data_IF_172938706128
#
_entry.id   IF_172938706128
#
_cell.length_a   1.000
_cell.length_b   1.000
_cell.length_c   1.000
_cell.angle_alpha   90.00
_cell.angle_beta   90.00
_cell.angle_gamma   90.00
#
_symmetry.space_group_name_H-M   'P 1'
#
loop_
_entity.id
_entity.type
_entity.pdbx_description
1 polymer ?
#
# COMPACT_ATOMS: atom_id res chain seq x y z
N UNK A 1 -6.93 -9.22 18.26
CA UNK A 1 -6.34 -9.05 17.67
C UNK A 1 -6.55 -9.81 16.54
N UNK A 2 -6.57 -9.40 15.00
CA UNK A 2 -7.28 -10.10 13.87
C UNK A 2 -6.47 -10.75 13.27
N UNK A 3 -6.18 -12.49 13.00
CA UNK A 3 -5.27 -13.38 12.81
C UNK A 3 -5.20 -12.64 11.18
N UNK A 4 -4.30 -12.57 10.62
CA UNK A 4 -4.12 -11.73 9.16
C UNK A 4 -3.33 -12.99 8.38
N UNK A 5 -2.48 -14.05 9.23
CA UNK A 5 -2.38 -15.36 8.72
C UNK A 5 -3.05 -16.14 8.05
N UNK A 6 -4.42 -16.34 8.58
CA UNK A 6 -5.53 -17.26 8.07
C UNK A 6 -6.25 -16.62 6.81
N UNK A 7 -6.03 -15.47 6.54
CA UNK A 7 -6.80 -14.89 5.58
C UNK A 7 -6.49 -15.37 4.06
N UNK A 8 -4.65 -15.50 4.08
CA UNK A 8 -4.39 -16.16 2.42
C UNK A 8 -3.08 -16.66 2.84
N UNK A 9 -2.63 -17.55 1.82
CA UNK A 9 -1.34 -18.11 1.41
C UNK A 9 -0.50 -17.08 1.51
N UNK A 10 -0.53 -15.88 1.03
CA UNK A 10 0.43 -14.70 0.93
C UNK A 10 0.93 -14.32 2.83
N UNK A 11 -0.40 -13.81 3.29
CA UNK A 11 -0.30 -13.39 4.37
C UNK A 11 0.27 -14.63 5.68
N UNK A 12 -0.25 -16.02 5.17
CA UNK A 12 0.73 -16.85 6.06
C UNK A 12 1.84 -17.20 5.88
N UNK A 13 2.84 -16.90 4.44
CA UNK A 13 3.99 -17.20 3.91
C UNK A 13 4.79 -16.33 4.47
N UNK A 14 4.63 -15.14 5.16
CA UNK A 14 5.38 -14.31 5.50
C UNK A 14 6.10 -14.97 6.72
N UNK A 15 7.37 -14.54 6.40
CA UNK A 15 8.54 -14.65 7.35
C UNK A 15 8.29 -13.45 9.04
N UNK A 16 7.97 -12.59 8.88
CA UNK A 16 7.52 -11.94 10.28
C UNK A 16 6.39 -11.82 10.25
N UNK A 17 6.22 -11.12 11.70
CA UNK A 17 4.75 -10.92 12.10
C UNK A 17 3.95 -10.03 11.28
N UNK A 18 2.89 -9.98 11.05
CA UNK A 18 1.76 -8.84 10.16
C UNK A 18 1.71 -7.98 11.58
N UNK A 19 2.17 -6.72 10.68
CA UNK A 19 2.18 -5.54 11.70
C UNK A 19 1.37 -4.55 10.49
N UNK A 20 0.12 -4.35 10.91
CA UNK A 20 -0.75 -3.38 9.89
C UNK A 20 -0.18 -1.98 9.58
N UNK A 21 0.29 -1.15 9.12
CA UNK A 21 0.35 0.40 8.69
C UNK A 21 -0.61 1.12 9.57
N UNK A 22 -0.17 2.01 10.25
CA UNK A 22 -0.92 2.93 10.39
C UNK A 22 -2.11 3.89 9.47
N UNK A 23 -3.33 3.71 10.24
CA UNK A 23 -4.26 4.22 9.43
C UNK A 23 -3.70 5.89 8.69
N UNK A 24 -4.15 6.44 7.84
CA UNK A 24 -4.27 7.79 7.83
C UNK A 24 -4.74 8.29 9.27
N UNK A 25 -4.00 9.61 9.08
CA UNK A 25 -4.25 10.58 10.67
C UNK A 25 -5.21 11.29 10.53
N UNK A 26 -6.07 11.41 8.47
CA UNK A 26 -7.10 12.36 8.54
C UNK A 26 -7.13 12.19 7.23
N UNK A 27 -8.09 13.29 6.50
CA UNK A 27 -8.04 13.41 4.65
C UNK A 27 -6.73 14.12 4.67
N UNK A 28 -6.67 13.46 2.76
CA UNK A 28 -4.87 13.58 2.38
C UNK A 28 -5.62 14.18 0.92
N UNK A 29 -5.21 15.23 0.50
CA UNK A 29 -5.34 15.62 -0.55
C UNK A 29 -3.93 15.25 -1.23
N UNK A 30 -4.22 15.26 -2.45
CA UNK A 30 -3.38 14.27 -3.67
C UNK A 30 -3.96 14.57 -4.58
N UNK A 31 -2.50 14.17 -5.92
CA UNK A 31 -2.51 14.32 -7.35
C UNK A 31 -3.37 12.83 -7.39
N UNK A 32 -2.68 11.29 -7.13
CA UNK A 32 -3.22 10.39 -7.35
C UNK A 32 -3.71 9.59 -6.26
N UNK A 33 -4.26 9.32 -6.03
CA UNK A 33 -4.73 8.07 -4.68
C UNK A 33 -4.71 6.51 -5.64
N UNK A 34 -4.20 5.59 -4.68
CA UNK A 34 -3.73 4.18 -5.28
C UNK A 34 -4.72 3.24 -4.01
N UNK A 35 -5.92 2.66 -4.52
CA UNK A 35 -6.44 1.72 -3.74
C UNK A 35 -6.13 0.52 -3.54
N UNK A 36 -4.68 -0.07 -3.08
CA UNK A 36 -4.35 -1.58 -2.69
C UNK A 36 -2.56 -1.47 -2.92
N UNK A 37 -2.02 -1.22 -2.13
CA UNK A 37 -0.52 -1.39 -1.79
C UNK A 37 0.37 -3.06 -2.08
N UNK A 38 -0.49 -3.51 -3.69
CA UNK A 38 -0.26 -4.59 -4.14
C UNK A 38 0.97 -4.49 -5.21
N UNK A 39 1.41 -5.71 -6.21
CA UNK A 39 2.02 -5.15 -6.91
C UNK A 39 2.04 -4.32 -7.99
N UNK A 40 0.59 -4.33 -8.74
CA UNK A 40 0.18 -3.54 -9.47
C UNK A 40 -0.20 -1.82 -8.84
N UNK A 41 -0.72 -1.69 -7.79
CA UNK A 41 -0.43 -0.24 -7.20
C UNK A 41 0.55 -0.07 -6.90
N UNK A 42 1.56 -0.64 -6.21
CA UNK A 42 3.41 -0.09 -6.28
C UNK A 42 3.72 -0.16 -7.22
N UNK A 43 3.63 -0.91 -8.55
CA UNK A 43 3.96 -0.53 -10.01
C UNK A 43 3.23 0.94 -10.42
N UNK A 44 2.43 1.03 -10.40
CA UNK A 44 1.55 2.35 -11.09
C UNK A 44 2.18 3.40 -10.27
N UNK A 45 2.53 3.22 -8.73
CA UNK A 45 2.67 4.65 -7.98
C UNK A 45 4.15 4.87 -8.70
N UNK A 46 5.45 3.97 -8.79
CA UNK A 46 6.31 3.86 -8.89
C UNK A 46 6.44 4.50 -10.51
N UNK A 47 5.81 3.46 -11.57
CA UNK A 47 5.75 4.42 -13.14
C UNK A 47 5.62 5.65 -12.86
N UNK A 48 4.21 6.04 -12.22
CA UNK A 48 3.66 7.55 -12.07
C UNK A 48 5.07 8.84 -11.56
N UNK A 49 5.59 8.55 -10.48
CA UNK A 49 6.79 9.02 -9.86
C UNK A 49 7.96 9.22 -10.91
N UNK A 50 8.02 7.78 -11.40
CA UNK A 50 9.21 7.83 -12.26
C UNK A 50 9.10 9.08 -13.86
N UNK A 51 7.81 9.00 -14.43
CA UNK A 51 7.31 9.76 -15.26
C UNK A 51 6.86 11.38 -15.02
N UNK A 52 6.21 11.26 -13.50
CA UNK A 52 6.71 12.43 -13.44
C UNK A 52 6.96 13.05 -11.67
N UNK A 53 8.10 13.31 -11.34
CA UNK A 53 8.40 13.21 -9.67
C UNK A 53 7.46 14.40 -8.99
N UNK A 54 6.67 15.17 -9.63
CA UNK A 54 6.09 16.57 -8.90
C UNK A 54 4.57 15.85 -8.26
N UNK A 55 4.38 14.66 -8.92
CA UNK A 55 3.10 13.95 -8.28
C UNK A 55 3.07 13.21 -6.73
N UNK A 56 2.03 13.95 -6.31
CA UNK A 56 1.92 13.40 -4.65
C UNK A 56 0.74 12.35 -5.03
N UNK A 57 1.61 11.25 -4.34
CA UNK A 57 0.57 9.68 -4.77
C UNK A 57 0.99 9.00 -3.27
N UNK A 58 -0.67 8.81 -2.91
CA UNK A 58 -0.78 7.93 -1.66
C UNK A 58 -1.48 6.55 -2.42
N UNK A 59 -1.06 5.39 -1.68
CA UNK A 59 -1.28 4.19 -1.85
C UNK A 59 -2.07 3.34 -0.92
#
# INVERSE_FOLDING_TARGET
MRDYRSLSLWHDSLPEPITPRPALSGPLAVDVAIVGAGYTGLWTAYYLAKADPHLRIAV
#
